data_IF_752917356758
#
_entry.id   IF_752917356758
#
_cell.length_a   1.000
_cell.length_b   1.000
_cell.length_c   1.000
_cell.angle_alpha   90.00
_cell.angle_beta   90.00
_cell.angle_gamma   90.00
#
_symmetry.space_group_name_H-M   'P 1'
#
loop_
_entity.id
_entity.type
_entity.pdbx_description
1 polymer ?
#
# COMPACT_ATOMS: atom_id res chain seq x y z
N UNK A 1 17.08 55.54 -27.38
CA UNK A 1 15.57 54.90 -27.23
C UNK A 1 16.35 53.67 -27.32
N UNK A 2 16.01 52.81 -26.38
CA UNK A 2 15.95 51.11 -26.36
C UNK A 2 17.01 50.01 -25.70
N UNK A 3 17.01 49.14 -25.33
CA UNK A 3 16.15 48.26 -24.24
C UNK A 3 16.31 47.59 -23.24
N UNK A 4 16.16 47.44 -22.47
CA UNK A 4 16.36 46.96 -21.02
C UNK A 4 16.37 45.36 -21.55
N UNK A 5 17.17 44.66 -20.57
CA UNK A 5 17.98 43.06 -20.93
C UNK A 5 17.21 42.85 -19.90
N UNK A 6 16.08 41.99 -19.14
CA UNK A 6 15.36 41.19 -18.75
C UNK A 6 15.99 40.04 -19.05
N UNK A 7 17.09 39.19 -17.42
CA UNK A 7 17.34 38.05 -17.43
C UNK A 7 16.06 37.44 -16.29
N UNK A 8 14.85 36.98 -16.77
CA UNK A 8 13.94 36.26 -15.87
C UNK A 8 14.79 34.32 -15.97
N UNK A 9 15.29 34.74 -14.54
CA UNK A 9 15.85 33.11 -14.32
C UNK A 9 14.52 32.50 -13.76
N UNK A 10 13.77 31.70 -14.93
CA UNK A 10 13.34 30.86 -14.23
C UNK A 10 13.91 29.62 -13.73
N UNK A 11 14.13 29.68 -12.47
CA UNK A 11 14.04 28.56 -11.84
C UNK A 11 12.97 27.40 -12.04
N UNK A 12 12.83 26.84 -12.86
CA UNK A 12 12.57 25.29 -13.26
C UNK A 12 12.35 24.55 -12.05
N UNK A 13 11.21 24.53 -11.31
CA UNK A 13 11.11 23.85 -10.41
C UNK A 13 11.32 22.18 -10.92
N UNK A 14 12.73 21.67 -10.21
CA UNK A 14 12.50 20.07 -9.78
C UNK A 14 11.22 19.93 -9.05
N UNK A 15 9.92 19.54 -9.71
CA UNK A 15 8.73 18.80 -9.16
C UNK A 15 9.35 17.51 -9.35
N UNK A 16 8.97 16.41 -8.33
CA UNK A 16 9.17 15.19 -8.37
C UNK A 16 8.30 14.86 -9.26
N UNK A 17 8.55 14.49 -11.00
CA UNK A 17 8.55 13.62 -11.75
C UNK A 17 9.01 12.15 -10.92
N UNK A 18 8.09 11.45 -10.93
CA UNK A 18 6.91 10.40 -11.31
C UNK A 18 5.97 9.73 -10.35
N UNK A 19 4.75 10.06 -10.84
CA UNK A 19 3.88 9.29 -10.21
C UNK A 19 2.75 8.65 -11.41
N UNK A 20 3.78 8.31 -12.64
CA UNK A 20 3.11 8.15 -13.72
C UNK A 20 2.16 6.52 -13.85
N UNK A 21 0.88 6.98 -13.62
CA UNK A 21 0.31 6.41 -14.49
C UNK A 21 -0.32 4.89 -14.43
N UNK A 22 -2.00 4.54 -14.04
CA UNK A 22 -2.01 3.22 -13.65
C UNK A 22 -2.01 2.03 -12.76
N UNK A 23 -1.98 2.78 -11.27
CA UNK A 23 -2.12 2.64 -10.07
C UNK A 23 -3.05 1.99 -9.59
N UNK A 24 -3.76 0.38 -10.37
CA UNK A 24 -5.25 0.31 -9.36
C UNK A 24 -4.95 -0.04 -8.09
N UNK A 25 -5.60 1.00 -7.43
CA UNK A 25 -5.95 0.61 -5.91
C UNK A 25 -7.47 0.28 -5.71
N UNK A 26 -7.56 -0.31 -4.45
CA UNK A 26 -9.12 -0.89 -3.80
C UNK A 26 -8.93 -1.17 -2.65
N UNK A 27 -10.06 -1.18 -1.66
CA UNK A 27 -9.63 -1.33 -0.37
C UNK A 27 -10.97 -1.68 0.64
N UNK A 28 -10.79 -2.81 1.51
CA UNK A 28 -11.54 -3.10 2.49
C UNK A 28 -11.97 -2.19 3.63
N UNK A 29 -12.82 -2.37 4.95
CA UNK A 29 -13.15 -1.74 5.27
C UNK A 29 -13.46 -3.10 6.68
N UNK A 30 -12.99 -3.06 7.79
CA UNK A 30 -13.13 -3.76 8.88
C UNK A 30 -12.85 -3.07 10.19
N UNK A 31 -14.54 -2.72 10.76
CA UNK A 31 -14.22 -2.06 12.02
C UNK A 31 -14.07 -0.14 12.00
N UNK A 32 -12.66 -0.16 12.19
CA UNK A 32 -12.28 1.61 12.31
C UNK A 32 -10.76 1.17 11.04
N UNK A 33 -10.90 -0.17 10.90
CA UNK A 33 -9.30 -0.55 9.46
C UNK A 33 -9.72 -0.48 8.41
N UNK A 34 -8.84 0.20 7.32
CA UNK A 34 -8.93 0.07 6.12
C UNK A 34 -7.63 -0.80 5.59
N UNK A 35 -8.15 -1.68 5.02
CA UNK A 35 -6.63 -2.04 4.02
C UNK A 35 -6.68 -2.23 2.76
N UNK A 36 -6.06 -1.42 2.55
CA UNK A 36 -5.99 -0.82 0.91
C UNK A 36 -4.73 -1.88 -0.07
N UNK A 37 -4.79 -2.11 -1.11
CA UNK A 37 -4.66 -2.72 -2.36
C UNK A 37 -3.89 -1.82 -3.08
N UNK A 38 -2.95 -2.07 -3.52
CA UNK A 38 -2.15 -1.39 -4.66
C UNK A 38 -1.38 -2.06 -5.49
N UNK A 39 -0.90 -1.86 -6.50
CA UNK A 39 -0.18 -2.18 -7.34
C UNK A 39 1.28 -1.03 -7.02
N UNK A 40 2.43 -1.24 -7.13
CA UNK A 40 3.72 0.02 -7.04
C UNK A 40 4.72 -1.03 -7.87
N UNK A 41 5.18 -0.61 -8.57
CA UNK A 41 6.47 -0.89 -9.28
C UNK A 41 8.17 -0.75 -8.20
N UNK A 42 8.26 -1.25 -7.57
CA UNK A 42 9.60 -1.56 -6.91
C UNK A 42 10.97 -2.20 -7.78
N UNK A 43 11.86 -1.63 -8.11
CA UNK A 43 13.11 -1.92 -9.06
C UNK A 43 13.11 -2.76 -9.94
N UNK A 44 12.12 -2.16 -10.61
CA UNK A 44 11.72 -2.87 -12.11
C UNK A 44 10.95 -4.09 -12.28
N UNK A 45 10.08 -4.37 -10.54
CA UNK A 45 9.23 -5.02 -10.05
C UNK A 45 8.05 -4.83 -10.18
N UNK A 46 7.01 -5.45 -10.92
CA UNK A 46 5.60 -4.66 -10.10
C UNK A 46 4.54 -6.24 -9.38
N UNK A 47 4.54 -5.24 -7.88
CA UNK A 47 4.42 -5.80 -7.08
C UNK A 47 2.51 -5.29 -6.42
N UNK A 48 1.99 -6.81 -5.96
CA UNK A 48 0.91 -6.32 -5.37
C UNK A 48 0.81 -5.99 -3.73
N UNK A 49 0.90 -4.94 -3.09
CA UNK A 49 1.26 -4.88 -1.78
C UNK A 49 -0.12 -4.41 -0.74
N UNK A 50 -0.07 -4.68 0.61
CA UNK A 50 -1.35 -4.03 1.27
C UNK A 50 -0.82 -3.08 2.26
N UNK A 51 -1.26 -1.87 2.29
CA UNK A 51 -1.27 -0.94 3.55
C UNK A 51 -2.32 -1.04 4.47
N UNK A 52 -1.91 -1.14 5.72
CA UNK A 52 -2.80 -1.60 6.77
C UNK A 52 -3.16 0.02 7.11
N UNK A 53 -4.07 1.09 7.54
CA UNK A 53 -4.61 2.29 8.38
C UNK A 53 -5.98 2.00 9.04
N UNK A 54 -6.16 2.54 10.14
CA UNK A 54 -7.45 3.02 10.39
C UNK A 54 -8.19 4.60 9.59
N UNK A 55 -9.28 4.11 9.63
CA UNK A 55 -10.37 5.31 8.94
C UNK A 55 -10.35 6.19 9.88
N UNK A 56 -10.50 7.82 9.31
CA UNK A 56 -10.41 9.05 10.35
C UNK A 56 -11.38 9.10 11.47
N UNK A 57 -12.28 7.95 11.14
CA UNK A 57 -14.07 8.33 11.77
C UNK A 57 -13.45 8.29 13.45
N UNK A 58 -13.15 8.81 13.88
CA UNK A 58 -13.04 9.34 15.56
C UNK A 58 -11.96 9.39 16.41
N UNK A 59 -11.69 10.83 16.78
CA UNK A 59 -10.88 11.31 17.76
C UNK A 59 -9.45 11.16 17.72
N UNK A 60 -8.14 11.83 17.84
CA UNK A 60 -7.36 12.43 18.71
C UNK A 60 -6.41 11.21 19.49
N UNK A 61 -6.74 10.10 19.44
CA UNK A 61 -5.89 8.78 19.78
C UNK A 61 -5.38 7.80 19.28
N UNK A 62 -5.25 8.03 17.67
CA UNK A 62 -4.38 6.73 16.58
C UNK A 62 -3.52 7.24 17.00
N UNK A 63 -3.10 8.48 16.91
CA UNK A 63 -1.50 9.26 17.06
C UNK A 63 -0.36 8.61 17.94
N UNK A 64 -1.30 8.42 19.00
CA UNK A 64 -0.81 7.67 20.16
C UNK A 64 -0.74 6.18 20.10
N UNK A 65 -1.25 5.75 19.29
CA UNK A 65 -1.54 3.98 19.46
C UNK A 65 -0.29 3.38 18.57
N UNK A 66 -0.15 4.29 17.47
CA UNK A 66 1.12 4.20 16.58
C UNK A 66 2.58 4.46 17.29
N UNK A 67 2.61 4.64 18.75
CA UNK A 67 3.88 5.79 19.10
C UNK A 67 5.21 5.08 18.13
N UNK A 68 5.60 5.23 17.46
CA UNK A 68 7.41 5.09 16.82
C UNK A 68 7.44 3.69 16.07
N UNK A 69 6.91 3.72 14.28
CA UNK A 69 7.83 3.29 13.80
C UNK A 69 8.80 3.83 13.92
N UNK A 70 9.81 3.25 14.29
CA UNK A 70 11.18 4.02 14.60
C UNK A 70 11.55 4.26 13.10
N UNK A 71 12.31 4.58 12.96
CA UNK A 71 13.22 4.76 12.08
C UNK A 71 14.35 3.50 10.94
N UNK A 72 14.02 2.54 12.01
CA UNK A 72 14.47 1.33 11.19
C UNK A 72 13.44 0.83 11.37
N UNK A 73 12.22 0.67 10.51
CA UNK A 73 10.80 -0.39 11.38
C UNK A 73 11.17 -2.04 11.18
N UNK A 74 10.41 -2.59 11.86
CA UNK A 74 10.03 -3.64 11.88
C UNK A 74 9.84 -4.70 10.69
N UNK A 75 10.77 -4.91 10.12
CA UNK A 75 11.01 -5.82 8.96
C UNK A 75 10.54 -7.31 9.84
N UNK A 76 9.16 -7.77 9.66
CA UNK A 76 9.20 -9.56 10.12
C UNK A 76 8.21 -10.09 8.99
N UNK A 77 8.56 -11.07 8.91
CA UNK A 77 7.95 -11.67 8.30
C UNK A 77 6.79 -12.35 8.80
N UNK A 78 5.35 -12.23 8.78
CA UNK A 78 3.65 -12.04 8.76
C UNK A 78 3.00 -13.19 7.90
N UNK A 79 2.16 -14.13 8.37
CA UNK A 79 0.81 -14.17 7.54
C UNK A 79 -0.23 -14.03 7.24
N UNK A 80 -0.51 -13.51 6.03
CA UNK A 80 -1.87 -13.16 5.55
C UNK A 80 -2.95 -14.39 5.04
N UNK A 81 -4.06 -14.20 5.34
CA UNK A 81 -4.74 -15.21 4.94
C UNK A 81 -5.45 -14.60 3.59
N UNK A 82 -5.44 -15.23 2.23
CA UNK A 82 -6.02 -14.85 1.47
C UNK A 82 -6.81 -15.71 0.67
N UNK A 83 -8.43 -16.06 0.81
CA UNK A 83 -9.00 -16.60 -0.03
C UNK A 83 -9.20 -17.53 1.04
N UNK A 84 -8.64 -17.99 1.98
CA UNK A 84 -8.41 -19.36 2.60
C UNK A 84 -7.13 -19.95 2.75
N UNK A 85 -6.03 -19.38 1.99
CA UNK A 85 -4.52 -19.92 1.90
C UNK A 85 -3.80 -19.08 2.58
N UNK A 86 -3.10 -19.26 3.51
CA UNK A 86 -1.76 -19.04 3.78
C UNK A 86 -0.74 -17.85 2.97
N UNK A 87 -0.60 -16.92 3.32
CA UNK A 87 0.63 -16.35 2.46
C UNK A 87 1.48 -15.96 3.46
N UNK A 88 3.00 -15.65 3.40
CA UNK A 88 4.23 -15.30 3.76
C UNK A 88 4.11 -13.96 3.13
N UNK A 89 4.44 -12.77 3.84
CA UNK A 89 4.35 -11.53 4.18
C UNK A 89 5.59 -10.49 4.68
N UNK A 90 6.08 -10.11 4.12
CA UNK A 90 6.95 -9.11 4.69
C UNK A 90 6.25 -7.49 4.98
N UNK A 91 6.58 -7.46 6.39
CA UNK A 91 5.83 -6.45 7.02
C UNK A 91 6.60 -5.24 7.31
N UNK A 92 6.60 -3.77 6.79
CA UNK A 92 7.13 -2.69 6.69
C UNK A 92 6.00 -1.78 7.67
N UNK A 93 7.18 -0.84 8.80
CA UNK A 93 6.03 0.03 8.91
C UNK A 93 6.74 1.13 8.85
N UNK A 94 6.08 2.14 8.06
CA UNK A 94 6.31 3.49 7.01
C UNK A 94 5.60 4.32 7.55
N UNK A 95 6.03 5.78 7.89
CA UNK A 95 5.55 6.73 8.39
C UNK A 95 6.10 7.48 7.21
N UNK A 96 4.71 8.51 6.53
CA UNK A 96 4.25 9.17 5.59
C UNK A 96 4.52 10.81 5.88
N UNK A 97 4.16 11.86 5.26
CA UNK A 97 4.86 13.13 5.33
C UNK A 97 3.30 13.58 6.45
N UNK A 98 2.61 13.16 6.02
CA UNK A 98 0.97 13.36 6.49
C UNK A 98 0.95 13.30 7.83
N UNK A 99 2.08 12.27 8.91
CA UNK A 99 2.72 12.06 10.32
C UNK A 99 1.63 10.28 10.40
N UNK A 100 0.95 10.18 9.38
CA UNK A 100 0.61 8.76 9.52
C UNK A 100 1.24 7.49 9.58
N UNK A 101 0.86 6.63 10.11
CA UNK A 101 1.84 5.46 10.15
C UNK A 101 0.60 4.15 9.64
N UNK A 102 1.39 3.64 8.24
CA UNK A 102 1.38 2.60 7.72
C UNK A 102 2.02 1.51 7.88
N UNK A 103 1.34 0.18 7.95
CA UNK A 103 1.69 -1.65 7.80
C UNK A 103 1.46 -1.46 6.23
N UNK A 104 2.93 -1.33 5.68
CA UNK A 104 3.01 -2.50 4.01
C UNK A 104 3.19 -3.66 4.09
N UNK A 105 2.44 -4.62 3.52
CA UNK A 105 2.18 -6.25 3.51
C UNK A 105 3.16 -6.37 1.90
N UNK A 106 4.15 -7.27 1.86
CA UNK A 106 4.95 -7.78 0.38
C UNK A 106 4.70 -9.11 0.45
N UNK A 107 4.22 -9.77 -0.28
CA UNK A 107 4.39 -11.14 -0.43
C UNK A 107 6.20 -11.42 -0.68
N UNK A 108 6.34 -12.35 0.57
CA UNK A 108 7.68 -12.97 0.11
C UNK A 108 8.36 -13.59 -0.78
N UNK A 109 7.45 -14.36 -1.47
CA UNK A 109 7.94 -15.49 -2.34
C UNK A 109 6.80 -15.55 -3.90
N UNK A 110 7.90 -15.66 -4.56
CA UNK A 110 7.33 -15.69 -5.97
C UNK A 110 5.76 -16.24 -6.25
N UNK A 111 6.01 -17.38 -5.64
CA UNK A 111 4.19 -18.23 -5.43
C UNK A 111 3.24 -18.17 -4.57
N UNK A 112 3.37 -16.88 -3.43
CA UNK A 112 2.85 -16.16 -2.78
C UNK A 112 2.29 -14.93 -3.76
N UNK A 113 2.96 -14.67 -4.44
CA UNK A 113 2.88 -13.46 -4.98
C UNK A 113 2.02 -13.62 -6.44
N UNK A 114 2.20 -15.14 -6.86
CA UNK A 114 1.71 -15.53 -8.21
C UNK A 114 0.30 -15.84 -7.93
N UNK A 115 0.16 -16.64 -6.68
CA UNK A 115 -0.90 -16.52 -6.64
C UNK A 115 -2.16 -15.51 -5.47
N UNK A 116 -1.49 -14.58 -5.15
CA UNK A 116 -1.86 -13.40 -5.01
C UNK A 116 -2.61 -12.56 -5.76
N UNK A 117 -1.57 -12.54 -7.21
CA UNK A 117 -1.91 -12.28 -8.73
C UNK A 117 -3.36 -12.88 -9.15
N UNK A 118 -3.25 -13.78 -9.08
CA UNK A 118 -4.17 -14.90 -9.63
C UNK A 118 -5.47 -15.00 -8.66
N UNK A 119 -5.69 -14.68 -7.84
CA UNK A 119 -7.19 -14.42 -6.63
C UNK A 119 -7.25 -12.63 -7.31
N UNK A 120 -6.75 -12.10 -7.42
CA UNK A 120 -7.03 -10.31 -7.96
C UNK A 120 -7.88 -10.22 -9.58
N UNK A 121 -6.78 -11.32 -10.12
CA UNK A 121 -6.94 -11.44 -11.63
C UNK A 121 -8.58 -12.22 -12.49
N UNK A 122 -8.84 -13.04 -11.08
CA UNK A 122 -9.92 -14.25 -11.71
C UNK A 122 -11.23 -14.90 -10.81
N UNK A 123 -11.06 -13.32 -9.49
CA UNK A 123 -12.01 -13.53 -8.12
C UNK A 123 -12.57 -11.80 -9.08
N UNK A 124 -13.96 -11.57 -8.29
CA UNK A 124 -14.65 -10.14 -8.00
C UNK A 124 -14.34 -9.97 -6.79
N UNK A 125 -14.67 -10.64 -6.10
CA UNK A 125 -13.43 -10.44 -4.33
C UNK A 125 -12.57 -11.10 -3.95
N UNK A 126 -11.50 -10.26 -3.51
CA UNK A 126 -10.38 -11.30 -2.56
C UNK A 126 -11.16 -10.69 -0.70
N UNK A 127 -11.02 -12.00 -0.71
CA UNK A 127 -11.36 -12.07 1.18
C UNK A 127 -9.67 -11.77 1.98
N UNK A 128 -9.57 -11.27 2.49
CA UNK A 128 -8.27 -11.30 3.59
C UNK A 128 -8.92 -11.08 4.94
N UNK A 129 -8.22 -12.30 5.58
CA UNK A 129 -8.46 -12.33 7.02
C UNK A 129 -6.56 -11.98 7.38
N UNK A 130 -6.95 -11.01 9.13
CA UNK A 130 -5.24 -10.58 9.51
C UNK A 130 -5.46 -10.19 10.76
N UNK A 131 -4.94 -11.17 11.16
CA UNK A 131 -4.41 -10.62 13.00
C UNK A 131 -3.65 -9.79 13.03
N UNK A 132 -3.42 -8.75 13.75
CA UNK A 132 -3.46 -7.59 13.73
C UNK A 132 -2.70 -7.61 15.18
N UNK A 133 -1.50 -7.26 15.62
CA UNK A 133 -1.09 -7.13 16.83
C UNK A 133 -0.42 -6.16 16.90
N UNK A 134 -0.81 -4.84 18.08
CA UNK A 134 -0.78 -3.83 18.65
C UNK A 134 0.62 -3.93 19.23
N UNK A 135 1.00 -2.27 19.73
CA UNK A 135 2.81 -2.38 20.88
C UNK A 135 2.45 -2.96 22.13
N UNK A 136 0.79 -3.11 22.55
CA UNK A 136 0.75 -3.58 24.03
C UNK A 136 0.68 -5.27 23.99
N UNK A 137 0.32 -5.78 22.48
CA UNK A 137 0.50 -7.20 22.64
C UNK A 137 -0.68 -7.71 22.50
N UNK A 138 -2.03 -6.74 22.11
CA UNK A 138 -3.38 -7.19 21.98
C UNK A 138 -3.69 -7.64 20.66
N UNK A 139 -4.37 -8.72 20.56
CA UNK A 139 -4.85 -9.12 19.39
C UNK A 139 -5.90 -8.66 18.43
N UNK A 140 -6.14 -8.25 17.26
CA UNK A 140 -7.26 -8.27 16.60
C UNK A 140 -7.31 -8.85 15.14
N UNK A 141 -8.33 -9.63 15.36
CA UNK A 141 -9.04 -10.29 13.92
C UNK A 141 -9.57 -9.38 12.99
N UNK A 142 -9.10 -9.07 12.06
CA UNK A 142 -9.67 -8.57 11.01
C UNK A 142 -9.84 -8.90 9.59
N UNK A 143 -10.93 -8.87 8.75
CA UNK A 143 -11.44 -9.20 7.53
C UNK A 143 -12.04 -8.53 6.53
N UNK A 144 -10.69 -8.34 5.65
CA UNK A 144 -11.44 -7.34 4.89
C UNK A 144 -12.15 -8.40 3.63
N UNK A 145 -12.99 -7.76 2.84
CA UNK A 145 -12.80 -7.94 1.67
C UNK A 145 -13.19 -6.70 0.64
N UNK A 146 -11.76 -7.07 -0.56
CA UNK A 146 -11.28 -6.06 -1.40
C UNK A 146 -12.10 -6.35 -2.70
N UNK A 147 -12.55 -5.11 -3.26
CA UNK A 147 -13.13 -5.75 -4.97
C UNK A 147 -12.20 -5.86 -5.42
N UNK A 148 -12.12 -6.77 -6.99
CA UNK A 148 -11.03 -7.03 -7.42
C UNK A 148 -11.25 -5.57 -9.11
N UNK A 149 -11.93 -5.32 -9.05
CA UNK A 149 -12.95 -4.29 -10.19
C UNK A 149 -11.61 -3.92 -10.96
N UNK A 150 -11.46 -3.94 -11.94
CA UNK A 150 -10.14 -3.35 -12.61
C UNK A 150 -8.35 -3.59 -13.02
N UNK A 151 -8.17 -4.95 -11.76
CA UNK A 151 -7.03 -5.41 -11.38
C UNK A 151 -6.19 -6.01 -12.74
N UNK A 152 -7.18 -6.52 -13.43
CA UNK A 152 -6.70 -7.17 -14.73
C UNK A 152 -5.96 -6.55 -15.93
N UNK A 153 -6.73 -5.13 -15.98
CA UNK A 153 -6.73 -4.08 -16.74
C UNK A 153 -5.49 -3.44 -16.42
N UNK A 154 -5.22 -3.00 -15.23
CA UNK A 154 -4.52 -2.33 -14.58
C UNK A 154 -2.54 -2.71 -14.75
N UNK A 155 -2.85 -4.42 -14.30
CA UNK A 155 -2.23 -4.94 -13.95
C UNK A 155 -1.33 -5.40 -15.63
N UNK A 156 -2.01 -5.56 -16.39
CA UNK A 156 -1.73 -5.89 -18.43
C UNK A 156 -1.22 -4.66 -19.10
N UNK A 157 -1.47 -3.69 -18.39
CA UNK A 157 -1.55 -2.26 -19.09
C UNK A 157 0.31 -1.46 -18.24
N UNK A 158 0.27 -2.00 -17.52
CA UNK A 158 1.93 -2.18 -16.97
C UNK A 158 2.84 -2.71 -17.88
N UNK A 159 2.67 -3.74 -18.39
CA UNK A 159 3.43 -4.40 -19.53
C UNK A 159 3.58 -4.03 -20.93
N UNK A 160 2.63 -2.96 -20.99
CA UNK A 160 3.25 -2.12 -22.37
C UNK A 160 3.70 -0.80 -22.25
N UNK A 161 4.41 -0.51 -21.56
CA UNK A 161 4.81 0.76 -21.55
C UNK A 161 6.79 0.14 -21.29
N UNK A 162 7.12 -0.68 -21.95
CA UNK A 162 8.43 -1.34 -22.01
C UNK A 162 8.50 -1.19 -23.94
#
# INVERSE_FOLDING_TARGET
MSKFFWLAWFCATLLPIHAKAGEWNSSGIDGHYVLSSLIDEQQGQKKVFFSLYKAKYNNNGFERFLSQCNKNGFDKTVSMTINGQKVQMDKICRRTDDSKNYWVYTPTTNEGLAFLITQFKYTETVNIHKVFVNIYKQKSDLNFRISAKGFAQSWNQSSQML
#
